data_IF_707368017616
#
_entry.id   IF_707368017616
#
_cell.length_a   1.000
_cell.length_b   1.000
_cell.length_c   1.000
_cell.angle_alpha   90.00
_cell.angle_beta   90.00
_cell.angle_gamma   90.00
#
_symmetry.space_group_name_H-M   'P 1'
#
loop_
_entity.id
_entity.type
_entity.pdbx_description
1 polymer ?
#
# COMPACT_ATOMS: atom_id res chain seq x y z
N UNK A 1 5.13 -12.33 13.53
CA UNK A 1 4.77 -10.61 12.84
C UNK A 1 5.76 -10.05 12.74
N UNK A 2 7.16 -10.91 13.28
CA UNK A 2 8.71 -9.93 12.57
C UNK A 2 8.86 -10.86 11.42
N UNK A 3 8.69 -12.08 11.36
CA UNK A 3 9.12 -12.62 10.28
C UNK A 3 8.43 -12.27 8.98
N UNK A 4 7.02 -11.85 9.34
CA UNK A 4 6.16 -11.46 8.05
C UNK A 4 6.86 -9.70 8.05
N UNK A 5 6.86 -9.20 8.64
CA UNK A 5 7.75 -7.71 8.52
C UNK A 5 8.97 -7.65 7.65
N UNK A 6 10.08 -8.50 8.57
CA UNK A 6 11.12 -9.07 7.27
C UNK A 6 10.95 -9.24 6.12
N UNK A 7 10.32 -9.74 5.64
CA UNK A 7 9.96 -10.55 4.35
C UNK A 7 9.46 -9.63 3.62
N UNK A 8 8.36 -8.67 4.25
CA UNK A 8 7.93 -7.46 3.71
C UNK A 8 9.01 -6.35 3.24
N UNK A 9 9.80 -6.03 4.04
CA UNK A 9 10.88 -5.10 3.84
C UNK A 9 11.99 -5.48 2.60
N UNK A 10 12.47 -7.13 2.94
CA UNK A 10 13.04 -7.48 2.29
C UNK A 10 12.80 -7.38 0.69
N UNK A 11 11.52 -7.41 0.44
CA UNK A 11 10.76 -7.83 -0.76
C UNK A 11 11.01 -6.47 -1.38
N UNK A 12 10.18 -5.47 -0.58
CA UNK A 12 10.54 -4.12 -0.78
C UNK A 12 11.80 -3.44 -1.50
N UNK A 13 12.67 -3.82 -0.64
CA UNK A 13 13.97 -2.93 -0.93
C UNK A 13 14.28 -4.06 -2.32
N UNK A 14 14.39 -4.83 -2.40
CA UNK A 14 15.18 -5.91 -3.57
C UNK A 14 13.87 -5.01 -4.98
N UNK A 15 12.95 -4.96 -4.84
CA UNK A 15 12.00 -4.04 -5.80
C UNK A 15 12.51 -3.12 -5.83
N UNK A 16 12.55 -2.29 -4.86
CA UNK A 16 13.22 -0.63 -5.00
C UNK A 16 14.48 -0.67 -5.84
N UNK A 17 15.63 -1.62 -5.72
CA UNK A 17 16.97 -1.94 -6.18
C UNK A 17 16.56 -2.17 -7.70
N UNK A 18 15.79 -3.47 -8.18
CA UNK A 18 15.31 -3.73 -9.36
C UNK A 18 14.83 -2.40 -10.25
N UNK A 19 13.83 -1.96 -10.13
CA UNK A 19 13.17 -0.77 -10.61
C UNK A 19 14.07 0.50 -10.46
N UNK A 20 15.20 0.35 -9.71
CA UNK A 20 15.65 1.20 -9.82
C UNK A 20 15.20 2.70 -9.92
N UNK A 21 14.63 2.89 -8.52
CA UNK A 21 13.59 3.88 -8.54
C UNK A 21 14.66 5.10 -7.80
N UNK A 22 13.67 6.12 -7.90
CA UNK A 22 14.26 7.07 -7.95
C UNK A 22 13.37 8.18 -7.10
N UNK A 23 13.76 9.38 -6.51
CA UNK A 23 12.82 10.23 -5.32
C UNK A 23 11.87 10.47 -5.82
N UNK A 24 10.46 10.44 -5.01
CA UNK A 24 9.50 11.21 -5.51
C UNK A 24 8.73 10.37 -6.70
N UNK A 25 8.90 8.99 -6.77
CA UNK A 25 8.49 7.93 -7.81
C UNK A 25 7.39 7.28 -6.46
N UNK A 26 6.28 6.90 -6.95
CA UNK A 26 5.02 6.21 -6.38
C UNK A 26 5.35 4.60 -6.18
N UNK A 27 5.38 3.64 -5.11
CA UNK A 27 5.12 2.51 -4.81
C UNK A 27 4.06 2.50 -4.08
N UNK A 28 2.96 1.17 -4.96
CA UNK A 28 1.81 1.27 -4.46
C UNK A 28 1.26 -0.58 -4.09
N UNK A 29 0.77 -0.35 -2.86
CA UNK A 29 0.73 -2.05 -2.09
C UNK A 29 -0.61 -2.21 -2.27
N UNK A 30 -0.91 -3.65 -2.52
CA UNK A 30 -2.17 -4.15 -2.36
C UNK A 30 -2.07 -5.50 -0.90
N UNK A 31 -2.44 -5.25 -0.08
CA UNK A 31 -1.90 -6.26 0.82
C UNK A 31 -3.76 -6.95 1.50
N UNK A 32 -3.37 -8.38 1.47
CA UNK A 32 -5.00 -8.64 1.94
C UNK A 32 -4.21 -9.65 3.13
N UNK A 33 -4.56 -9.06 4.44
CA UNK A 33 -3.76 -9.22 5.92
C UNK A 33 -4.95 -10.27 6.20
N UNK A 34 -5.45 -11.34 5.96
CA UNK A 34 -6.47 -12.18 6.08
C UNK A 34 -5.64 -13.56 5.47
N UNK A 35 -4.74 -13.29 4.16
CA UNK A 35 -4.25 -13.85 3.43
C UNK A 35 -2.73 -14.09 4.03
N UNK A 36 -2.04 -13.27 4.50
CA UNK A 36 -0.61 -13.32 5.28
C UNK A 36 -0.89 -13.93 6.61
N UNK A 37 -1.86 -13.30 7.45
CA UNK A 37 -2.11 -14.28 8.75
C UNK A 37 -2.85 -15.84 8.88
N UNK A 38 -3.47 -16.12 7.67
CA UNK A 38 -4.06 -17.46 7.37
C UNK A 38 -5.36 -17.51 8.33
N UNK A 39 -5.92 -18.03 9.12
CA UNK A 39 -7.24 -18.40 9.53
C UNK A 39 -7.66 -17.86 10.89
N UNK A 40 -6.46 -16.86 11.13
CA UNK A 40 -6.62 -16.12 12.44
C UNK A 40 -7.35 -14.86 12.16
N UNK A 41 -8.27 -14.82 11.37
CA UNK A 41 -8.99 -13.89 11.26
C UNK A 41 -10.24 -13.21 12.50
N UNK A 42 -10.51 -12.41 12.48
CA UNK A 42 -11.63 -11.96 13.71
C UNK A 42 -10.84 -11.75 15.15
N UNK A 43 -9.47 -12.24 15.62
CA UNK A 43 -9.22 -12.07 16.59
C UNK A 43 -8.22 -10.46 17.31
N UNK A 44 -9.00 -9.34 16.25
CA UNK A 44 -8.11 -8.51 16.68
C UNK A 44 -6.55 -8.43 15.39
N UNK A 45 -6.00 -9.41 15.56
CA UNK A 45 -4.89 -9.94 14.94
C UNK A 45 -4.55 -9.46 13.48
N UNK A 46 -5.50 -9.26 12.80
CA UNK A 46 -5.67 -8.72 11.64
C UNK A 46 -5.43 -7.04 11.61
N UNK A 47 -5.79 -6.46 11.93
CA UNK A 47 -5.63 -4.53 12.64
C UNK A 47 -4.46 -4.75 12.99
N UNK A 48 -3.72 -5.49 13.97
CA UNK A 48 -2.43 -5.32 14.35
C UNK A 48 -1.38 -5.30 13.34
N UNK A 49 -1.31 -6.27 12.96
CA UNK A 49 -0.68 -6.65 11.52
C UNK A 49 -0.61 -5.83 10.44
N UNK A 50 -1.59 -5.23 10.27
CA UNK A 50 -1.90 -4.51 9.42
C UNK A 50 -1.13 -3.02 9.43
N UNK A 51 -1.27 -2.49 10.58
CA UNK A 51 -0.48 -1.23 11.51
C UNK A 51 1.43 -1.85 11.10
N UNK A 52 1.65 -2.83 11.81
CA UNK A 52 2.57 -3.49 11.60
C UNK A 52 3.73 -3.31 10.15
N UNK A 53 2.61 -4.37 9.32
CA UNK A 53 3.23 -3.86 7.86
C UNK A 53 3.36 -2.84 7.33
N UNK A 54 2.08 -1.64 7.66
CA UNK A 54 2.11 -0.28 6.99
C UNK A 54 3.25 0.59 7.71
N UNK A 55 3.76 0.31 8.89
CA UNK A 55 4.92 1.28 9.31
C UNK A 55 5.75 0.83 8.69
N UNK A 56 6.22 -0.33 8.92
CA UNK A 56 7.18 -1.31 7.80
C UNK A 56 7.57 -0.65 6.43
N UNK A 57 6.43 -0.71 5.86
CA UNK A 57 6.50 -0.39 4.37
C UNK A 57 6.79 1.69 4.20
N UNK A 58 6.50 2.02 5.43
CA UNK A 58 5.95 3.78 5.44
C UNK A 58 7.70 3.86 5.37
N UNK A 59 8.29 3.20 6.10
CA UNK A 59 10.09 3.40 6.82
C UNK A 59 10.60 3.24 5.95
N UNK A 60 10.67 1.81 4.50
CA UNK A 60 11.13 1.76 3.77
C UNK A 60 11.42 2.59 2.44
N UNK A 61 9.79 3.10 2.04
CA UNK A 61 9.67 4.17 1.47
C UNK A 61 10.37 5.39 1.47
N UNK A 62 10.39 6.00 2.96
CA UNK A 62 10.30 7.02 3.31
C UNK A 62 12.40 6.99 3.25
N UNK A 63 12.73 5.80 3.69
CA UNK A 63 14.54 5.90 3.68
C UNK A 63 14.93 6.20 2.16
N UNK A 64 13.98 6.35 1.18
CA UNK A 64 14.25 5.83 -0.20
C UNK A 64 13.09 7.40 -0.77
N UNK A 65 12.76 8.47 0.23
CA UNK A 65 12.12 9.47 -0.51
C UNK A 65 11.37 8.90 -1.63
N UNK A 66 10.62 8.13 -1.46
CA UNK A 66 9.13 7.48 -2.34
C UNK A 66 8.36 7.65 -1.88
N UNK A 67 6.90 7.72 -2.97
CA UNK A 67 5.69 8.03 -1.96
C UNK A 67 4.81 6.25 -1.73
N UNK A 68 4.31 6.18 -0.66
CA UNK A 68 3.64 4.59 -0.62
C UNK A 68 2.19 5.04 -0.97
N UNK A 69 1.66 4.08 -1.88
CA UNK A 69 -0.16 4.36 -2.20
C UNK A 69 -0.34 3.40 -1.37
N UNK A 70 -1.49 2.98 -0.84
CA UNK A 70 -2.02 2.00 -0.23
C UNK A 70 -3.37 1.41 -0.83
N UNK A 71 -3.36 0.35 -1.57
CA UNK A 71 -5.15 0.40 -1.85
C UNK A 71 -6.04 -0.17 -1.12
N UNK A 72 -6.96 0.23 -1.19
CA UNK A 72 -8.37 -0.55 -1.02
C UNK A 72 -8.85 -1.44 -1.15
N UNK A 73 -9.92 -2.09 -0.54
CA UNK A 73 -10.66 -3.39 -0.98
C UNK A 73 -11.72 -3.02 -1.93
N UNK A 74 -12.20 -3.75 -2.66
CA UNK A 74 -13.30 -3.46 -3.69
C UNK A 74 -14.77 -2.81 -3.06
N UNK A 75 -15.06 -3.02 -2.16
CA UNK A 75 -15.84 -2.03 -1.33
C UNK A 75 -15.52 -0.28 -1.79
N UNK A 76 -14.32 -0.15 -1.42
CA UNK A 76 -14.76 1.16 -1.89
C UNK A 76 -13.74 1.55 -3.12
N UNK A 77 -14.05 -0.13 -4.26
CA UNK A 77 -13.32 0.24 -5.46
C UNK A 77 -12.23 0.76 -5.94
N UNK A 78 -11.28 -0.06 -4.78
CA UNK A 78 -10.09 -0.38 -4.95
C UNK A 78 -9.08 1.03 -5.03
N UNK A 79 -10.12 2.36 -4.70
CA UNK A 79 -9.30 3.68 -4.33
C UNK A 79 -8.07 3.66 -3.39
N UNK A 80 -7.33 4.25 -3.72
CA UNK A 80 -6.04 4.26 -2.98
C UNK A 80 -5.42 5.24 -1.64
N UNK A 81 -5.14 5.06 -0.78
CA UNK A 81 -4.75 5.61 0.70
C UNK A 81 -3.18 6.76 0.23
N UNK A 82 -3.11 7.51 -0.23
CA UNK A 82 -1.72 8.43 -0.29
C UNK A 82 -1.80 9.91 1.23
N UNK A 83 -0.59 10.56 0.96
CA UNK A 83 -0.47 11.45 1.50
C UNK A 83 -1.04 13.22 0.90
N UNK A 84 -1.71 13.68 1.14
CA UNK A 84 -2.02 14.72 0.33
C UNK A 84 -1.41 15.41 -0.88
N UNK A 85 0.06 15.62 -0.22
CA UNK A 85 1.37 15.80 -1.18
C UNK A 85 1.60 14.98 -2.18
N UNK A 86 1.20 14.05 -2.37
CA UNK A 86 1.49 13.11 -3.61
C UNK A 86 0.03 13.35 -4.74
N UNK A 87 -0.95 13.23 -3.60
CA UNK A 87 -1.91 14.01 -4.56
C UNK A 87 -1.88 15.17 -5.39
N UNK A 88 -1.04 16.18 -4.49
CA UNK A 88 -0.96 17.33 -5.12
C UNK A 88 0.11 17.59 -6.68
N UNK A 89 1.27 16.63 -5.83
CA UNK A 89 2.14 16.07 -7.19
C UNK A 89 1.87 15.94 -8.55
N UNK A 90 1.01 14.86 -8.18
CA UNK A 90 0.68 14.11 -9.59
C UNK A 90 -0.69 14.52 -10.28
N UNK A 91 -1.69 15.15 -9.64
CA UNK A 91 -2.82 15.62 -9.94
C UNK A 91 -3.90 14.49 -9.50
N UNK A 92 -3.88 13.75 -9.16
CA UNK A 92 -5.00 13.18 -8.41
C UNK A 92 -6.07 13.27 -8.04
N UNK A 93 -7.21 12.61 -8.07
CA UNK A 93 -8.62 13.06 -8.04
C UNK A 93 -8.99 12.67 -6.49
N UNK A 94 -9.27 13.05 -5.61
CA UNK A 94 -9.93 13.19 -4.74
C UNK A 94 -11.16 12.43 -4.08
N UNK A 95 -11.15 11.39 -3.60
CA UNK A 95 -12.69 11.26 -3.49
C UNK A 95 -12.89 11.09 -1.99
N UNK A 96 -14.23 11.39 -1.66
CA UNK A 96 -14.80 11.36 -0.32
C UNK A 96 -15.24 10.26 0.33
N UNK A 97 -14.27 9.06 0.61
CA UNK A 97 -14.80 8.02 1.83
C UNK A 97 -13.48 7.98 2.92
N UNK A 98 -13.42 7.31 3.43
CA UNK A 98 -12.36 6.72 4.42
C UNK A 98 -12.84 5.32 4.66
N UNK A 99 -11.76 4.35 4.93
CA UNK A 99 -11.51 3.32 4.78
C UNK A 99 -11.72 2.72 6.08
N UNK A 100 -13.03 1.58 6.48
CA UNK A 100 -12.86 0.80 7.52
C UNK A 100 -12.77 -0.33 7.38
N UNK A 101 -12.23 -1.20 8.04
CA UNK A 101 -11.96 -2.71 8.35
C UNK A 101 -12.44 -3.66 7.33
N UNK A 102 -13.92 -3.28 7.44
CA UNK A 102 -14.99 -4.19 6.70
C UNK A 102 -15.42 -3.44 5.18
N UNK A 103 -14.72 -2.43 5.05
CA UNK A 103 -15.04 -1.59 3.76
C UNK A 103 -13.94 -0.67 3.60
N UNK A 104 -12.73 -1.24 2.63
CA UNK A 104 -11.82 -0.29 2.78
C UNK A 104 -10.41 -1.47 3.03
N UNK A 105 -10.75 -2.32 3.75
CA UNK A 105 -9.80 -3.21 4.38
C UNK A 105 -8.69 -2.71 5.92
N UNK A 106 -8.24 -3.47 5.93
CA UNK A 106 -7.31 -3.29 7.34
C UNK A 106 -5.96 -2.84 7.12
N UNK A 107 -5.50 -3.18 6.02
CA UNK A 107 -4.52 -2.33 5.52
C UNK A 107 -4.61 -0.64 4.83
N UNK A 108 -5.68 -0.47 4.20
CA UNK A 108 -6.39 0.94 3.71
C UNK A 108 -6.77 1.85 5.08
N UNK A 109 -7.01 0.67 5.98
CA UNK A 109 -7.67 1.61 7.32
C UNK A 109 -6.17 1.90 8.34
N UNK A 110 -5.48 1.52 8.03
CA UNK A 110 -4.01 1.21 8.72
C UNK A 110 -3.79 2.69 8.19
N UNK A 111 -3.27 2.83 6.79
CA UNK A 111 -2.61 3.60 5.72
C UNK A 111 -3.58 4.76 6.48
N UNK A 112 -4.64 5.22 6.30
CA UNK A 112 -5.55 6.02 6.54
C UNK A 112 -5.42 6.60 7.66
N UNK A 113 -5.09 5.80 9.11
CA UNK A 113 -5.13 5.96 9.90
C UNK A 113 -3.90 6.85 10.86
N UNK A 114 -2.58 6.57 9.77
CA UNK A 114 -1.13 6.41 10.18
C UNK A 114 -0.19 7.54 9.28
N UNK A 115 -1.13 7.93 8.41
CA UNK A 115 -0.49 9.00 7.55
C UNK A 115 -0.71 10.10 8.24
N UNK A 116 0.35 11.21 8.05
CA UNK A 116 -0.02 12.40 8.94
C UNK A 116 -0.76 13.48 8.23
N UNK A 117 -1.29 13.48 6.59
CA UNK A 117 -2.36 14.11 5.84
C UNK A 117 -2.66 12.98 4.87
N UNK A 118 -3.68 11.84 5.37
CA UNK A 118 -4.22 10.92 4.63
C UNK A 118 -5.32 11.83 3.78
N UNK A 119 -5.33 11.42 2.48
CA UNK A 119 -6.13 11.61 1.53
C UNK A 119 -6.34 10.08 0.30
N UNK A 120 -7.72 9.93 0.00
CA UNK A 120 -8.42 9.03 -0.80
C UNK A 120 -8.34 9.84 -2.31
N UNK A 121 -7.52 8.66 -3.36
CA UNK A 121 -7.70 8.98 -4.35
C UNK A 121 -8.19 7.68 -5.44
N UNK A 122 -9.26 8.56 -6.39
CA UNK A 122 -9.80 7.24 -7.30
C UNK A 122 -8.72 6.65 -7.90
N UNK A 123 -7.95 6.80 -8.53
CA UNK A 123 -6.48 6.25 -9.08
C UNK A 123 -5.11 6.57 -9.43
N UNK A 124 -4.35 5.93 -9.41
CA UNK A 124 -2.83 6.56 -9.78
C UNK A 124 -2.33 5.87 -10.88
N UNK A 125 -0.69 6.48 -10.88
CA UNK A 125 -0.09 5.85 -12.04
C UNK A 125 0.92 5.36 -11.25
N UNK A 126 1.35 4.25 -10.65
CA UNK A 126 2.49 3.59 -9.95
C UNK A 126 3.73 3.43 -10.54
N UNK A 127 4.73 3.79 -10.26
CA UNK A 127 6.17 3.63 -10.62
C UNK A 127 6.08 1.84 -10.33
N UNK A 128 5.98 1.49 -9.15
CA UNK A 128 6.32 -0.05 -8.82
C UNK A 128 5.37 -0.35 -7.75
N UNK A 129 5.18 -1.53 -7.97
CA UNK A 129 4.27 -2.38 -6.68
C UNK A 129 4.25 -3.45 -5.99
N UNK A 130 3.65 -3.72 -5.20
CA UNK A 130 3.94 -4.70 -4.38
C UNK A 130 2.52 -5.56 -3.98
N UNK A 131 2.16 -6.64 -4.47
CA UNK A 131 1.60 -7.68 -4.13
C UNK A 131 1.42 -8.38 -3.14
N UNK A 132 0.45 -8.45 -2.15
CA UNK A 132 0.80 -9.08 -0.88
C UNK A 132 -0.62 -9.87 -0.67
N UNK A 133 -0.95 -11.35 -1.36
CA UNK A 133 -2.22 -12.55 -1.25
C UNK A 133 -3.08 -11.65 -2.40
N UNK A 134 -2.64 -11.50 -3.10
CA UNK A 134 -3.24 -11.57 -4.50
C UNK A 134 -4.04 -10.86 -4.47
N UNK A 135 -3.97 -9.02 -4.29
CA UNK A 135 -4.98 -8.42 -3.95
C UNK A 135 -5.37 -7.49 -5.58
N UNK A 136 -4.31 -7.91 -6.56
CA UNK A 136 -4.67 -7.70 -8.07
C UNK A 136 -4.28 -6.12 -7.86
N UNK A 137 -2.91 -5.59 -8.41
CA UNK A 137 -2.85 -4.19 -8.51
C UNK A 137 -2.70 -3.69 -9.69
N UNK A 138 -2.61 -4.31 -11.04
CA UNK A 138 -1.84 -4.20 -12.22
C UNK A 138 -2.82 -2.42 -12.33
N UNK A 139 -3.86 -2.38 -12.60
CA UNK A 139 -4.75 -1.13 -13.02
C UNK A 139 -3.92 0.14 -12.08
N UNK A 140 -3.18 0.25 -11.37
CA UNK A 140 -2.66 0.96 -10.64
C UNK A 140 -1.15 1.54 -11.21
N UNK A 141 -0.77 0.43 -11.69
CA UNK A 141 0.90 0.63 -12.08
C UNK A 141 0.69 1.74 -13.68
N UNK A 142 2.09 1.73 -13.99
CA UNK A 142 2.09 2.00 -15.54
C UNK A 142 2.22 0.73 -16.57
N UNK A 143 1.41 1.29 -17.84
CA UNK A 143 1.01 -0.04 -18.32
C UNK A 143 2.10 -0.52 -18.59
N UNK A 144 3.47 -0.35 -18.84
CA UNK A 144 4.43 -1.64 -19.03
C UNK A 144 4.93 -1.92 -17.69
N UNK A 145 4.61 -3.07 -17.29
CA UNK A 145 5.33 -3.47 -15.87
C UNK A 145 5.95 -4.65 -16.20
N UNK A 146 7.19 -5.07 -15.59
CA UNK A 146 7.62 -6.19 -15.43
C UNK A 146 7.37 -6.78 -13.96
N UNK A 147 7.49 -8.09 -14.28
CA UNK A 147 7.65 -8.90 -12.98
C UNK A 147 9.26 -9.22 -12.21
N UNK A 148 8.98 -8.84 -11.06
CA UNK A 148 10.59 -9.06 -10.08
C UNK A 148 10.24 -10.35 -9.76
N UNK A 149 10.91 -11.29 -9.96
CA UNK A 149 11.24 -12.56 -9.41
C UNK A 149 12.69 -12.82 -7.93
#
# INVERSE_FOLDING_TARGET
MEAITKQLVEAAEELITVAKAKAGQILVVGCSTSEVIGNKIGTGGSSEAAVAMFKALKAVTDKHNLFLAVQCCEHLNRALVVEAAVMERYGFEEVTVRPMPKAGGAMGTAAYENFDEPVVVERITAHMGLDIGQTLIGMHLKRVAVPVR
#
